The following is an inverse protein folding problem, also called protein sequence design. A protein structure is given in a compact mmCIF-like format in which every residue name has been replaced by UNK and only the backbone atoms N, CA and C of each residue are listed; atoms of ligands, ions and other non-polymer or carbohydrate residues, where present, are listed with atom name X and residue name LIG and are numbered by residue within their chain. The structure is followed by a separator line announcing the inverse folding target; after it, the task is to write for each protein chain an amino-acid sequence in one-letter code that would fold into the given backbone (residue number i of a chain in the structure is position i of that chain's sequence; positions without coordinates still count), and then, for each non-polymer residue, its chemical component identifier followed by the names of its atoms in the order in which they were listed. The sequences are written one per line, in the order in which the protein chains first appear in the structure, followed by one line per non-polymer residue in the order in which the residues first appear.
data_IF_641488912950
#
_entry.id   IF_641488912950
#
_cell.length_a   1.000
_cell.length_b   1.000
_cell.length_c   1.000
_cell.angle_alpha   90.00
_cell.angle_beta   90.00
_cell.angle_gamma   90.00
#
_symmetry.space_group_name_H-M   'P 1'
#
loop_
_entity.id
_entity.type
_entity.pdbx_description
1 polymer ?
#
# COMPACT_ATOMS: atom_id res chain seq x y z
N UNK A 1 13.15 1.58 -2.96
CA UNK A 1 11.98 1.51 -1.96
C UNK A 1 12.63 1.40 -0.88
N UNK A 2 13.84 0.63 -0.27
CA UNK A 2 13.86 0.85 0.95
C UNK A 2 14.58 1.74 1.99
N UNK A 3 14.38 2.75 1.23
CA UNK A 3 15.17 4.05 1.90
C UNK A 3 13.18 4.89 2.07
N UNK A 4 12.69 4.64 1.16
CA UNK A 4 11.41 5.52 1.14
C UNK A 4 10.33 4.37 2.51
N UNK A 5 10.52 2.92 2.82
CA UNK A 5 9.83 2.11 3.75
C UNK A 5 10.39 2.59 4.96
N UNK A 6 11.81 3.08 5.07
CA UNK A 6 12.44 3.47 6.35
C UNK A 6 11.71 4.55 6.71
N UNK A 7 11.75 5.51 5.58
CA UNK A 7 11.11 6.67 5.83
C UNK A 7 9.76 6.90 6.80
N UNK A 8 8.71 5.67 5.98
CA UNK A 8 7.41 5.64 6.42
C UNK A 8 7.22 4.66 7.81
N UNK A 9 8.29 4.20 8.42
CA UNK A 9 8.20 3.69 9.87
C UNK A 9 9.08 4.87 10.81
N UNK A 10 9.76 5.74 9.89
CA UNK A 10 10.37 6.61 11.05
C UNK A 10 9.13 7.73 11.43
N UNK A 11 8.09 7.59 10.86
CA UNK A 11 7.06 8.60 11.15
C UNK A 11 5.74 7.77 11.72
N UNK A 12 6.05 6.98 11.58
CA UNK A 12 4.92 5.90 12.34
C UNK A 12 4.82 5.45 14.38
N UNK A 13 3.93 4.77 14.80
CA UNK A 13 4.36 4.36 16.16
C UNK A 13 5.56 3.54 16.02
N UNK A 14 6.29 3.25 17.02
CA UNK A 14 7.69 2.39 17.27
C UNK A 14 6.87 1.04 17.57
N UNK A 15 8.06 -0.25 17.52
CA UNK A 15 7.34 -1.37 17.46
C UNK A 15 6.78 -2.42 16.58
N UNK A 16 6.39 -1.46 15.84
CA UNK A 16 5.68 -2.01 14.30
C UNK A 16 6.30 -3.16 14.08
N UNK A 17 6.15 -4.48 13.95
CA UNK A 17 6.94 -5.71 13.30
C UNK A 17 6.26 -5.42 11.35
N UNK A 18 5.43 -4.73 10.96
CA UNK A 18 4.67 -4.55 10.07
C UNK A 18 3.89 -3.37 9.70
N UNK A 19 3.66 -2.55 8.41
CA UNK A 19 2.39 -1.75 8.08
C UNK A 19 1.71 -2.97 7.41
N UNK A 20 0.67 -3.10 6.88
CA UNK A 20 -0.44 -3.85 6.62
C UNK A 20 -1.45 -2.71 5.90
N UNK A 21 -1.45 -2.70 4.44
CA UNK A 21 -2.77 -1.81 3.64
C UNK A 21 -3.50 -3.18 2.93
N UNK A 22 -4.99 -3.11 3.10
CA UNK A 22 -5.70 -3.81 2.57
C UNK A 22 -6.44 -2.70 1.96
N UNK A 23 -5.96 -3.04 0.66
CA UNK A 23 -6.83 -2.01 -0.32
C UNK A 23 -8.11 -2.65 -0.68
N UNK A 24 -9.17 -1.31 -0.89
CA UNK A 24 -10.81 -1.53 -0.99
C UNK A 24 -11.31 -2.07 -2.55
N UNK A 25 -12.53 -1.34 -2.76
CA UNK A 25 -13.08 -1.43 -3.96
C UNK A 25 -13.34 -0.12 -3.94
N UNK A 26 -13.19 0.19 -5.56
CA UNK A 26 -13.29 1.56 -6.02
C UNK A 26 -15.08 1.64 -5.65
N UNK A 27 -15.44 2.80 -5.00
CA UNK A 27 -13.85 4.22 -5.09
C UNK A 27 -13.50 4.20 -3.72
N UNK A 28 -13.40 3.22 -3.04
CA UNK A 28 -13.00 2.85 -1.28
C UNK A 28 -11.12 2.03 -1.40
N UNK A 29 -10.48 2.74 -2.53
CA UNK A 29 -9.51 2.51 -2.41
C UNK A 29 -8.20 3.45 -1.55
N UNK A 30 -7.67 2.83 -0.95
CA UNK A 30 -6.34 3.24 0.06
C UNK A 30 -5.57 4.41 -1.02
N UNK A 31 -5.27 5.33 -0.18
CA UNK A 31 -4.56 6.33 -1.42
C UNK A 31 -2.53 5.98 -0.98
N UNK A 32 -2.50 5.25 0.09
CA UNK A 32 -1.48 4.76 0.92
C UNK A 32 -0.88 3.50 0.26
N UNK A 33 -1.67 2.74 -0.82
CA UNK A 33 -1.58 1.12 -1.40
C UNK A 33 -0.40 1.41 -1.97
N UNK A 34 -0.80 2.22 -3.40
CA UNK A 34 0.44 2.55 -4.29
C UNK A 34 1.73 3.77 -3.46
N UNK A 35 1.86 3.90 -2.49
CA UNK A 35 3.00 4.97 -1.88
C UNK A 35 3.75 3.52 -1.39
N UNK A 36 3.27 2.69 -0.63
CA UNK A 36 4.04 1.67 0.64
C UNK A 36 4.31 0.14 -0.70
N UNK A 37 3.99 0.29 -2.23
CA UNK A 37 3.96 -0.84 -2.76
C UNK A 37 4.87 -0.59 -3.55
N UNK A 38 4.80 0.43 -4.17
CA UNK A 38 5.64 1.49 -5.10
C UNK A 38 4.96 0.93 -6.62
N UNK A 39 3.78 0.83 -6.75
CA UNK A 39 2.62 0.30 -7.94
C UNK A 39 2.55 1.49 -8.41
N UNK A 40 2.47 1.72 -9.78
CA UNK A 40 2.56 2.65 -10.61
C UNK A 40 0.90 2.88 -11.82
N UNK A 41 0.29 1.50 -11.55
CA UNK A 41 -1.26 1.69 -12.29
C UNK A 41 -1.85 0.51 -11.60
N UNK A 42 -2.82 0.19 -12.36
CA UNK A 42 -4.27 -0.60 -11.66
C UNK A 42 -4.56 -0.17 -10.20
N UNK A 43 -5.89 -0.98 -10.27
CA UNK A 43 -6.68 -0.32 -8.70
C UNK A 43 -6.35 -1.22 -7.81
N UNK A 44 -5.65 -2.61 -8.28
CA UNK A 44 -5.69 -3.45 -6.92
C UNK A 44 -6.42 -3.64 -6.04
N UNK A 45 -7.61 -3.79 -5.97
CA UNK A 45 -8.80 -3.92 -5.45
C UNK A 45 -8.73 -4.84 -4.69
N UNK A 46 -8.98 -4.84 -3.61
CA UNK A 46 -8.84 -6.21 -2.55
C UNK A 46 -7.60 -6.84 -2.15
N UNK A 47 -6.34 -6.57 -3.17
CA UNK A 47 -5.01 -6.85 -2.90
C UNK A 47 -4.39 -6.42 -1.23
N UNK A 48 -3.70 -6.95 -0.75
CA UNK A 48 -2.70 -6.61 0.42
C UNK A 48 -1.64 -6.26 -0.06
N UNK A 49 -0.68 -4.53 0.69
CA UNK A 49 0.38 -4.54 0.46
C UNK A 49 1.18 -4.43 1.77
N UNK A 50 2.29 -5.42 2.30
CA UNK A 50 2.71 -5.07 3.32
C UNK A 50 4.63 -5.10 3.21
N UNK A 51 4.75 -4.10 4.33
CA UNK A 51 5.98 -3.49 4.36
C UNK A 51 6.68 -3.52 5.87
N UNK A 52 7.52 -3.88 5.97
CA UNK A 52 8.39 -4.40 7.19
C UNK A 52 9.68 -3.47 7.15
N UNK A 53 10.49 -3.12 8.46
CA UNK A 53 10.88 -2.37 8.78
C UNK A 53 12.59 -2.50 7.83
N UNK A 54 12.92 -3.90 7.52
CA UNK A 54 14.22 -4.03 7.03
C UNK A 54 14.04 -3.33 5.73
N UNK A 55 12.87 -2.97 4.99
CA UNK A 55 12.80 -2.17 3.87
C UNK A 55 12.00 -3.23 2.93
N UNK A 56 11.91 -4.28 3.49
CA UNK A 56 11.31 -4.98 2.44
C UNK A 56 9.55 -4.75 2.13
N UNK A 57 8.91 -4.67 0.83
CA UNK A 57 7.77 -4.68 0.61
C UNK A 57 6.98 -5.70 -0.39
N UNK A 58 6.01 -6.00 0.23
CA UNK A 58 5.29 -7.52 -0.92
C UNK A 58 3.70 -6.95 -0.83
N UNK A 59 3.41 -7.62 -2.30
CA UNK A 59 1.87 -7.43 -2.58
C UNK A 59 1.39 -8.89 -2.81
N UNK A 60 0.12 -9.07 -2.08
CA UNK A 60 -0.80 -10.07 -2.23
C UNK A 60 -2.15 -9.52 -3.56
N UNK A 61 -1.76 -10.00 -4.36
CA UNK A 61 -2.71 -9.40 -5.33
C UNK A 61 -3.10 -11.07 -6.55
N UNK A 62 -4.45 -10.88 -7.15
CA UNK A 62 -4.71 -11.71 -7.98
C UNK A 62 -4.39 -11.62 -9.32
N UNK A 63 -4.70 -12.43 -10.27
CA UNK A 63 -3.66 -12.96 -11.38
C UNK A 63 -4.18 -11.83 -12.28
N UNK A 64 -5.68 -10.92 -12.06
CA UNK A 64 -5.99 -9.95 -13.10
C UNK A 64 -4.84 -8.86 -12.90
N UNK A 65 -4.44 -8.47 -11.61
CA UNK A 65 -3.70 -7.23 -11.45
C UNK A 65 -1.81 -7.79 -11.70
N UNK A 66 -1.66 -8.94 -11.56
CA UNK A 66 0.13 -9.16 -11.63
C UNK A 66 0.95 -8.34 -12.20
N UNK A 67 0.28 -8.08 -13.58
CA UNK A 67 1.37 -7.26 -14.60
C UNK A 67 1.61 -6.30 -14.07
N UNK A 68 0.45 -5.62 -14.18
CA UNK A 68 0.52 -4.31 -12.91
C UNK A 68 1.45 -4.24 -11.84
N UNK A 69 1.05 -5.39 -10.81
CA UNK A 69 1.71 -5.26 -10.22
C UNK A 69 3.73 -5.67 -9.96
N UNK A 70 3.71 -6.63 -11.00
CA UNK A 70 5.41 -6.53 -11.35
C UNK A 70 5.45 -5.16 -12.01
N UNK A 71 5.18 -4.34 -12.57
CA UNK A 71 5.62 -2.84 -12.53
C UNK A 71 6.29 -2.10 -11.64
N UNK A 72 5.58 -2.42 -10.18
CA UNK A 72 5.96 -2.29 -9.12
C UNK A 72 7.39 -1.97 -8.77
N UNK A 73 7.75 -2.14 -7.42
CA UNK A 73 8.73 -2.31 -6.98
C UNK A 73 8.69 -3.11 -5.63
N UNK A 74 7.77 -3.78 -4.84
CA UNK A 74 7.48 -4.97 -4.29
C UNK A 74 8.13 -6.12 -5.04
N UNK A 75 7.89 -7.37 -3.95
CA UNK A 75 7.93 -8.51 -3.77
C UNK A 75 6.33 -8.86 -4.39
N UNK A 76 5.72 -9.63 -5.39
CA UNK A 76 4.45 -10.11 -5.69
C UNK A 76 4.34 -11.64 -5.61
N UNK A 77 3.46 -11.59 -4.85
CA UNK A 77 2.70 -12.57 -4.74
C UNK A 77 1.06 -13.07 -5.07
N UNK A 78 0.99 -14.22 -5.78
CA UNK A 78 -0.20 -13.99 -7.07
C UNK A 78 -1.04 -14.63 -6.32
N UNK A 79 -2.89 -14.75 -6.07
CA UNK A 79 -3.56 -15.76 -5.66
C UNK A 79 -4.45 -16.10 -6.90
N UNK A 80 -5.06 -17.52 -7.26
CA UNK A 80 -5.85 -17.56 -7.83
C UNK A 80 -7.25 -17.93 -7.22
N UNK A 81 -7.59 -18.44 -5.68
CA UNK A 81 -8.18 -18.63 -4.88
C UNK A 81 -8.23 -17.79 -3.91
N UNK A 82 -9.75 -17.49 -3.53
CA UNK A 82 -9.87 -16.69 -1.58
C UNK A 82 -9.38 -17.72 -0.99
N UNK A 83 -9.36 -18.98 -1.00
CA UNK A 83 -8.16 -19.25 0.28
C UNK A 83 -6.83 -19.19 0.11
N UNK A 84 -6.08 -19.94 -1.11
CA UNK A 84 -4.86 -19.56 -1.51
C UNK A 84 -4.56 -18.00 -0.39
N UNK A 85 -5.33 -16.90 -1.05
CA UNK A 85 -4.92 -15.53 -0.51
C UNK A 85 -4.94 -15.47 0.88
N UNK A 86 -5.73 -16.18 1.82
CA UNK A 86 -5.62 -16.31 2.98
C UNK A 86 -4.62 -17.04 3.08
N UNK A 87 -4.31 -18.19 2.99
CA UNK A 87 -2.74 -18.99 3.29
C UNK A 87 -1.78 -17.97 3.00
N UNK A 88 -1.58 -17.23 2.03
CA UNK A 88 -0.22 -16.12 1.80
C UNK A 88 -0.47 -15.07 3.08
N UNK A 89 -1.54 -14.63 2.76
CA UNK A 89 -1.30 -13.09 3.92
C UNK A 89 -1.23 -14.14 5.36
N UNK A 90 -2.03 -15.22 5.59
CA UNK A 90 -1.35 -15.43 7.02
C UNK A 90 -0.19 -15.82 7.25
N UNK A 91 0.49 -16.50 6.33
CA UNK A 91 1.92 -17.01 6.44
C UNK A 91 2.89 -16.05 5.75
N UNK A 92 2.55 -14.81 5.55
CA UNK A 92 3.50 -13.33 5.72
C UNK A 92 3.45 -12.46 7.09
N UNK A 93 2.17 -12.85 7.45
CA UNK A 93 1.57 -11.77 9.28
C UNK A 93 2.39 -13.21 10.11
N UNK A 94 2.68 -14.29 9.78
CA UNK A 94 3.09 -15.35 10.96
C UNK A 94 4.18 -14.44 11.75
N UNK A 95 3.85 -14.56 12.96
CA UNK A 95 5.09 -14.21 13.92
C UNK A 95 4.90 -12.41 14.31
N UNK A 96 4.17 -11.89 13.45
CA UNK A 96 4.04 -10.38 13.65
C UNK A 96 3.24 -10.25 15.36
N UNK A 97 3.26 -9.22 15.75
CA UNK A 97 2.64 -8.72 17.03
C UNK A 97 1.97 -7.76 16.72
N UNK A 98 3.00 -6.94 16.19
CA UNK A 98 2.07 -5.31 16.33
C UNK A 98 2.29 -5.04 14.66
N UNK A 99 0.82 -4.92 14.01
CA UNK A 99 0.69 -4.39 12.91
C UNK A 99 0.43 -2.83 12.69
N UNK A 100 1.05 -2.30 12.09
CA UNK A 100 0.06 -0.82 11.63
C UNK A 100 -0.89 -0.79 10.55
N UNK A 101 -2.01 -0.48 10.54
CA UNK A 101 -2.64 0.17 9.47
C UNK A 101 -3.57 1.37 9.42
N UNK A 102 -3.79 1.60 8.03
CA UNK A 102 -4.43 3.07 7.57
C UNK A 102 -5.69 2.89 8.15
N UNK A 103 -6.08 3.47 9.53
CA UNK A 103 -7.14 3.42 10.03
C UNK A 103 -8.31 4.93 9.30
N UNK A 104 -7.69 5.20 8.46
CA UNK A 104 -8.78 6.65 7.38
C UNK A 104 -8.13 6.01 6.39
N UNK A 105 -7.78 5.02 5.60
CA UNK A 105 -8.36 4.43 4.54
C UNK A 105 -8.51 2.71 4.39
N UNK A 106 -8.09 2.20 5.65
CA UNK A 106 -9.05 1.07 5.22
C UNK A 106 -10.25 0.84 5.99
N UNK A 107 -11.62 -0.06 4.82
CA UNK A 107 -12.54 -0.16 5.21
C UNK A 107 -12.80 -0.76 6.44
N UNK A 108 -14.27 -0.73 7.40
CA UNK A 108 -13.99 -1.58 8.06
C UNK A 108 -14.22 -3.48 7.74
N UNK A 109 -14.80 -3.76 6.67
CA UNK A 109 -14.69 -5.32 6.72
C UNK A 109 -13.28 -5.80 6.11
N UNK A 110 -12.54 -4.95 6.10
CA UNK A 110 -10.96 -5.16 5.48
C UNK A 110 -10.29 -4.93 6.77
N UNK A 111 -10.66 -4.17 7.93
CA UNK A 111 -10.17 -4.54 8.64
C UNK A 111 -10.56 -5.29 9.80
N UNK A 112 -11.46 -5.73 9.83
CA UNK A 112 -11.74 -7.35 10.80
C UNK A 112 -11.40 -8.63 9.71
N UNK A 113 -11.23 -8.46 8.14
CA UNK A 113 -10.52 -9.36 7.98
C UNK A 113 -8.72 -9.20 8.28
N UNK A 114 -8.04 -8.07 7.95
CA UNK A 114 -6.98 -7.93 8.63
C UNK A 114 -6.71 -8.41 10.44
N UNK A 115 -8.01 -8.28 10.55
CA UNK A 115 -7.45 -8.69 12.44
C UNK A 115 -7.38 -10.27 12.91
N UNK A 116 -8.46 -11.20 11.78
CA UNK A 116 -8.56 -12.66 11.45
C UNK A 116 -7.33 -13.31 11.11
N UNK A 117 -6.88 -12.81 10.10
CA UNK A 117 -5.54 -13.27 9.27
C UNK A 117 -4.31 -12.74 10.29
N UNK A 118 -4.29 -11.72 11.08
CA UNK A 118 -3.09 -11.70 11.46
C UNK A 118 -3.86 -11.89 13.35
N UNK A 119 -4.56 -13.06 13.49
CA UNK A 119 -4.92 -13.32 15.02
C UNK A 119 -4.47 -12.70 16.32
N UNK A 120 -2.91 -12.71 16.44
CA UNK A 120 -1.92 -12.88 17.25
C UNK A 120 -1.22 -11.39 17.83
N UNK A 121 -1.68 -10.73 16.53
CA UNK A 121 -1.39 -9.56 16.40
C UNK A 121 -2.49 -8.28 17.16
N UNK A 122 -1.76 -7.28 17.75
CA UNK A 122 -2.44 -6.22 17.69
C UNK A 122 -2.76 -4.79 16.47
N UNK A 123 -3.29 -4.84 16.01
CA UNK A 123 -3.86 -3.38 15.18
C UNK A 123 -3.36 -2.30 15.67
N UNK A 124 -2.57 -1.62 15.15
CA UNK A 124 -2.11 0.17 15.75
C UNK A 124 -2.42 0.65 14.35
N UNK A 125 -3.31 1.71 14.61
CA UNK A 125 -3.11 3.14 14.00
C UNK A 125 -2.00 3.93 13.61
N UNK A 126 -1.75 3.31 12.08
CA UNK A 126 -0.71 4.32 11.54
C UNK A 126 -1.27 5.66 10.64
N UNK A 127 -2.03 5.95 10.74
CA UNK A 127 -2.52 6.84 9.48
C UNK A 127 -1.90 7.97 9.75
N UNK A 128 -1.54 8.45 10.47
CA UNK A 128 -0.66 9.79 10.68
C UNK A 128 0.39 9.53 10.50
N UNK A 129 1.64 8.45 10.54
CA UNK A 129 2.72 8.20 10.44
C UNK A 129 2.64 8.23 8.65
N UNK A 130 2.01 7.33 7.74
CA UNK A 130 1.75 6.97 6.74
C UNK A 130 0.96 8.53 5.95
N UNK A 131 0.49 9.32 6.40
CA UNK A 131 0.06 10.74 5.87
C UNK A 131 1.63 11.59 6.14
N UNK A 132 2.49 11.74 6.96
CA UNK A 132 3.39 12.40 7.31
C UNK A 132 4.32 12.25 6.60
N UNK A 133 4.50 10.82 6.05
CA UNK A 133 5.59 10.17 5.11
C UNK A 133 4.93 10.58 3.81
N UNK A 134 3.77 11.05 3.34
CA UNK A 134 3.82 11.48 1.83
C UNK A 134 3.58 13.11 1.75
N UNK A 135 4.09 13.74 2.68
CA UNK A 135 3.86 15.34 2.84
C UNK A 135 5.11 16.02 2.12
N UNK A 136 6.55 15.51 2.48
CA UNK A 136 7.35 15.70 1.44
C UNK A 136 7.73 14.37 0.47
N UNK A 137 7.81 15.28 -0.48
CA UNK A 137 8.32 14.47 -1.41
C UNK A 137 9.66 14.40 -1.91
N UNK A 138 9.71 12.83 -2.30
CA UNK A 138 11.29 12.80 -3.00
C UNK A 138 11.35 13.30 -4.64
N UNK A 139 13.00 13.49 -5.06
CA UNK A 139 12.90 14.08 -6.57
C UNK A 139 12.63 13.65 -7.42
N UNK A 140 12.14 12.31 -7.37
CA UNK A 140 11.60 11.58 -8.09
C UNK A 140 9.51 11.67 -8.18
N UNK A 141 9.34 11.87 -7.55
CA UNK A 141 7.90 11.73 -7.05
C UNK A 141 8.06 13.52 -7.17
N UNK A 142 8.85 14.56 -7.23
CA UNK A 142 8.37 16.00 -7.70
C UNK A 142 8.55 15.77 -9.41
N UNK A 143 9.51 14.91 -10.33
CA UNK A 143 9.64 15.03 -11.44
C UNK A 143 8.05 14.76 -11.87
N UNK A 144 7.88 13.58 -11.52
CA UNK A 144 6.53 12.94 -11.90
C UNK A 144 5.27 13.83 -11.83
N UNK A 145 5.22 14.57 -10.60
CA UNK A 145 3.95 15.88 -10.67
C UNK A 145 4.51 16.66 -11.61
N UNK A 146 5.47 17.05 -11.72
CA UNK A 146 5.55 17.88 -12.90
C UNK A 146 5.79 17.80 -14.04
N UNK A 147 5.73 16.39 -14.26
CA UNK A 147 5.13 16.15 -15.85
C UNK A 147 3.69 15.96 -16.07
N UNK A 148 3.21 15.76 -14.89
CA UNK A 148 1.51 15.39 -14.60
C UNK A 148 1.33 17.05 -14.91
N UNK A 149 1.60 17.93 -14.38
CA UNK A 149 1.04 18.99 -14.50
C UNK A 149 1.49 19.82 -15.98
N UNK A 150 2.56 19.63 -16.28
CA UNK A 150 2.57 20.04 -18.02
C UNK A 150 1.81 19.32 -18.88
N UNK A 151 1.30 17.98 -18.78
CA UNK A 151 0.62 17.50 -19.94
C UNK A 151 -0.91 18.24 -19.58
N UNK A 152 -1.17 18.45 -18.17
CA UNK A 152 -2.46 18.76 -17.62
C UNK A 152 -2.67 20.28 -17.89
N UNK A 153 -1.91 21.46 -17.78
CA UNK A 153 -1.80 23.14 -18.93
C UNK A 153 -1.80 22.66 -20.33
N UNK A 154 -1.05 22.00 -21.34
CA UNK A 154 -1.28 21.56 -22.71
C UNK A 154 -2.48 21.07 -22.66
N UNK A 155 -3.29 20.15 -22.03
CA UNK A 155 -4.89 19.98 -22.70
C UNK A 155 -5.50 21.06 -22.56
N UNK A 156 -5.26 21.56 -21.33
CA UNK A 156 -6.37 22.74 -21.27
C UNK A 156 -6.09 24.07 -21.93
N UNK A 157 -4.97 24.44 -22.31
CA UNK A 157 -4.32 25.30 -23.32
C UNK A 157 -5.36 25.52 -24.78
N UNK A 158 -5.88 23.92 -24.67
CA UNK A 158 -6.20 23.30 -26.38
C UNK A 158 -8.10 23.67 -26.10
N UNK A 159 -8.37 23.76 -24.79
CA UNK A 159 -9.69 23.60 -24.71
C UNK A 159 -10.44 25.13 -25.50
N UNK A 160 -11.10 25.07 -26.21
CA UNK A 160 -11.67 26.26 -26.68
C UNK A 160 -12.45 27.20 -25.79
N UNK A 161 -12.15 28.48 -25.46
CA UNK A 161 -12.65 29.61 -24.76
C UNK A 161 -14.34 29.74 -25.40
#
# INVERSE_FOLDING_TARGET
MKERVKWIFSNCPDDLDAIVIMNGEEPLLDVAFPYVTGTRAGLFEGCLGVITPDGRSTIITSALEETSARGGKAEVLTYRTAQYRKDLATGLMKGFRKIGVNGQGIVHSNYLEVQKLAANAELVDASKGLEASRLIKDAEEVRRIRKACAIASRVADEIPS
#
